data_IF_877153236326
#
_entry.id   IF_877153236326
#
_cell.length_a   1.000
_cell.length_b   1.000
_cell.length_c   1.000
_cell.angle_alpha   90.00
_cell.angle_beta   90.00
_cell.angle_gamma   90.00
#
_symmetry.space_group_name_H-M   'P 1'
#
loop_
_entity.id
_entity.type
_entity.pdbx_description
1 polymer ?
#
# COMPACT_ATOMS: atom_id res chain seq x y z
N UNK A 1 2.84 -13.41 -5.23
CA UNK A 1 4.22 -13.10 -5.46
C UNK A 1 5.37 -14.03 -4.34
N UNK A 2 6.19 -14.44 -5.53
CA UNK A 2 7.23 -15.71 -5.30
C UNK A 2 8.36 -15.29 -4.35
N UNK A 3 8.43 -14.15 -3.45
CA UNK A 3 9.05 -13.75 -2.15
C UNK A 3 9.05 -14.21 -0.67
N UNK A 4 10.07 -14.56 -0.28
CA UNK A 4 9.59 -15.22 1.45
C UNK A 4 10.25 -14.46 1.92
N UNK A 5 10.09 -14.47 3.27
CA UNK A 5 10.14 -13.66 4.23
C UNK A 5 11.81 -13.52 4.50
N UNK A 6 12.27 -12.25 5.34
CA UNK A 6 12.61 -11.35 5.21
C UNK A 6 13.59 -10.83 4.23
N UNK A 7 14.85 -11.77 4.51
CA UNK A 7 15.92 -11.67 3.60
C UNK A 7 16.65 -11.59 2.52
N UNK A 8 15.59 -12.82 1.90
CA UNK A 8 15.61 -12.60 0.22
C UNK A 8 14.98 -12.07 -0.32
N UNK A 9 13.94 -11.19 -0.23
CA UNK A 9 13.16 -10.23 -0.54
C UNK A 9 13.98 -9.02 -1.04
N UNK A 10 14.67 -8.50 -0.26
CA UNK A 10 15.77 -7.57 -1.22
C UNK A 10 16.85 -8.45 -1.97
N UNK A 11 17.48 -8.88 -1.71
CA UNK A 11 18.50 -9.99 -2.66
C UNK A 11 17.62 -10.27 -3.76
N UNK A 12 16.36 -10.20 -3.94
CA UNK A 12 15.42 -10.64 -5.07
C UNK A 12 14.58 -9.29 -5.71
N UNK A 13 15.45 -7.96 -6.06
CA UNK A 13 15.50 -7.04 -6.50
C UNK A 13 16.78 -6.90 -6.94
N UNK A 14 16.82 -6.86 -8.49
CA UNK A 14 18.07 -7.12 -9.17
C UNK A 14 19.06 -5.73 -9.17
N UNK A 15 20.25 -5.56 -9.07
CA UNK A 15 21.06 -4.58 -8.80
C UNK A 15 20.31 -3.20 -9.64
N UNK A 16 20.12 -2.42 -8.64
CA UNK A 16 19.26 -1.36 -9.50
C UNK A 16 20.03 -0.21 -9.15
N UNK A 17 21.19 -0.15 -9.29
CA UNK A 17 22.44 0.89 -9.13
C UNK A 17 22.40 1.74 -7.73
N UNK A 18 22.69 2.96 -7.82
CA UNK A 18 22.65 3.65 -6.41
C UNK A 18 21.54 4.09 -5.99
N UNK A 19 20.20 3.69 -6.29
CA UNK A 19 18.97 3.10 -5.58
C UNK A 19 18.83 1.54 -4.41
N UNK A 20 19.97 1.02 -4.80
CA UNK A 20 20.30 -0.21 -3.81
C UNK A 20 20.50 0.57 -2.19
N UNK A 21 21.09 1.51 -1.90
CA UNK A 21 21.63 2.32 -1.25
C UNK A 21 20.74 2.61 -0.30
N UNK A 22 19.02 3.52 -0.49
CA UNK A 22 18.03 3.35 -0.32
C UNK A 22 17.42 2.03 0.05
N UNK A 23 17.32 1.17 -0.68
CA UNK A 23 16.66 -0.20 -0.35
C UNK A 23 16.83 -0.97 0.49
N UNK A 24 17.89 -0.46 0.79
CA UNK A 24 18.46 -1.33 2.58
C UNK A 24 17.95 -0.74 3.63
N UNK A 25 17.21 0.20 3.73
CA UNK A 25 16.46 0.53 4.83
C UNK A 25 15.34 0.55 4.32
N UNK A 26 14.28 1.10 2.96
CA UNK A 26 13.23 1.47 2.98
C UNK A 26 12.20 0.49 1.66
N UNK A 27 12.53 -0.81 2.31
CA UNK A 27 12.07 -1.67 1.78
C UNK A 27 10.70 -2.47 2.68
N UNK A 28 10.65 -1.84 3.91
CA UNK A 28 10.26 -2.47 5.35
C UNK A 28 11.17 -3.75 6.01
N UNK A 29 10.51 -4.04 7.27
CA UNK A 29 11.29 -4.95 7.74
C UNK A 29 10.25 -6.44 7.96
N UNK A 30 9.38 -6.22 7.77
CA UNK A 30 8.58 -7.51 7.67
C UNK A 30 7.37 -7.30 6.35
N UNK A 31 6.82 -8.73 5.70
CA UNK A 31 6.02 -8.53 4.50
C UNK A 31 4.45 -9.05 4.21
N UNK A 32 3.62 -8.77 3.79
CA UNK A 32 2.13 -9.71 3.81
C UNK A 32 2.65 -11.01 3.79
N UNK A 33 3.36 -11.31 2.82
CA UNK A 33 4.03 -13.55 2.60
C UNK A 33 4.13 -13.57 3.80
N UNK A 34 4.92 -13.35 4.88
CA UNK A 34 5.21 -13.71 6.50
C UNK A 34 4.23 -14.25 7.13
N UNK A 35 3.11 -13.50 6.82
CA UNK A 35 1.77 -13.52 7.08
C UNK A 35 1.24 -14.74 6.82
N UNK A 36 1.27 -14.53 5.64
CA UNK A 36 0.54 -15.92 5.08
C UNK A 36 1.52 -17.05 5.08
N UNK A 37 2.82 -16.87 5.32
CA UNK A 37 3.41 -18.29 5.50
C UNK A 37 3.64 -18.98 7.24
N UNK A 38 3.57 -17.63 8.12
CA UNK A 38 3.27 -18.30 9.56
C UNK A 38 2.05 -19.32 9.83
N UNK A 39 2.54 -19.99 10.84
CA UNK A 39 1.18 -20.67 11.46
C UNK A 39 0.40 -19.96 12.13
N UNK A 40 -1.03 -19.75 11.84
CA UNK A 40 -1.67 -19.37 12.84
C UNK A 40 -1.71 -19.43 14.22
N UNK A 41 -1.82 -21.03 14.38
CA UNK A 41 -1.99 -21.32 16.12
C UNK A 41 -0.79 -20.70 16.85
N UNK A 42 0.65 -21.03 16.32
CA UNK A 42 1.67 -20.47 16.92
C UNK A 42 2.28 -19.05 16.88
N UNK A 43 1.93 -18.96 15.69
CA UNK A 43 2.56 -17.67 15.29
C UNK A 43 1.92 -16.17 15.19
N UNK A 44 0.43 -16.19 15.09
CA UNK A 44 -0.27 -15.43 14.76
C UNK A 44 -1.52 -14.94 16.17
N UNK A 45 -1.51 -15.92 16.39
CA UNK A 45 -2.96 -16.58 17.51
C UNK A 45 -1.99 -15.39 19.28
N UNK A 46 -2.64 -14.94 19.33
CA UNK A 46 -2.34 -14.37 20.86
C UNK A 46 -1.18 -13.05 21.03
N UNK A 47 -0.77 -12.80 19.19
CA UNK A 47 0.13 -11.83 19.01
C UNK A 47 -0.40 -10.41 18.73
N UNK A 48 0.17 -9.48 19.35
CA UNK A 48 0.20 -7.85 18.41
C UNK A 48 0.66 -7.96 17.38
N UNK A 49 0.43 -6.87 16.44
CA UNK A 49 0.68 -6.70 15.18
C UNK A 49 1.85 -5.81 15.35
N UNK A 50 2.86 -5.71 16.74
CA UNK A 50 4.05 -5.20 16.58
C UNK A 50 4.99 -6.31 16.05
N UNK A 51 4.67 -7.50 15.96
CA UNK A 51 5.57 -8.92 15.84
C UNK A 51 5.25 -9.04 14.10
N UNK A 52 4.44 -8.12 13.49
CA UNK A 52 4.32 -7.70 11.85
C UNK A 52 4.63 -6.62 11.41
N UNK A 53 4.40 -5.83 12.08
CA UNK A 53 5.22 -4.74 11.44
C UNK A 53 6.39 -4.44 10.21
N UNK A 54 5.21 -3.56 9.21
CA UNK A 54 6.34 -3.15 8.20
C UNK A 54 7.22 -2.72 8.78
N UNK A 55 7.84 -1.57 9.47
CA UNK A 55 8.26 -0.52 9.91
C UNK A 55 7.59 0.71 8.50
N UNK A 56 8.33 2.05 8.88
CA UNK A 56 7.88 3.08 8.24
C UNK A 56 8.66 2.99 6.98
N UNK A 57 7.64 4.00 5.77
CA UNK A 57 8.90 4.17 4.84
C UNK A 57 9.32 3.24 3.64
N UNK A 58 8.73 2.31 4.06
CA UNK A 58 8.62 1.09 2.90
C UNK A 58 8.66 1.04 1.67
N UNK A 59 8.84 2.35 0.54
CA UNK A 59 8.64 2.91 -0.50
C UNK A 59 9.22 1.84 -1.47
N UNK A 60 10.73 0.85 -1.02
CA UNK A 60 10.89 0.00 -2.18
C UNK A 60 10.12 -1.76 -1.97
N UNK A 61 9.72 -1.51 -0.96
CA UNK A 61 8.34 -2.55 -0.93
C UNK A 61 7.40 -2.58 -1.35
N UNK A 62 6.72 -1.32 -1.87
CA UNK A 62 5.88 -0.74 -2.97
C UNK A 62 5.85 -1.07 -4.44
N UNK A 63 7.03 -0.05 -4.57
CA UNK A 63 7.67 0.14 -5.41
C UNK A 63 7.55 -1.22 -6.65
N UNK A 64 8.92 -2.27 -6.02
CA UNK A 64 8.80 -3.52 -6.41
C UNK A 64 7.73 -4.73 -5.75
N UNK A 65 6.85 -4.05 -5.77
CA UNK A 65 5.37 -5.44 -5.01
C UNK A 65 6.28 -6.37 -4.07
N UNK A 66 7.02 -5.87 -3.40
CA UNK A 66 7.10 -7.14 -2.10
C UNK A 66 7.41 -6.61 -0.94
N UNK A 67 6.62 -5.75 -0.55
CA UNK A 67 5.87 -6.09 0.88
C UNK A 67 4.12 -5.97 1.26
N UNK A 68 3.23 -6.03 0.26
CA UNK A 68 2.05 -6.36 0.54
C UNK A 68 1.45 -7.37 1.15
N UNK A 69 0.51 -7.47 2.20
CA UNK A 69 -0.30 -8.63 1.60
C UNK A 69 -1.48 -9.03 0.71
N UNK A 70 -1.09 -9.89 -0.30
CA UNK A 70 -1.44 -10.09 -1.18
C UNK A 70 -2.62 -11.35 -0.85
N UNK A 71 -4.20 -10.94 -1.19
CA UNK A 71 -5.27 -11.44 -1.00
C UNK A 71 -5.07 -12.93 -2.06
N UNK A 72 -5.45 -14.53 -1.86
CA UNK A 72 -5.16 -15.32 -3.01
C UNK A 72 -6.62 -15.34 -4.11
N UNK A 73 -7.63 -15.34 -3.33
CA UNK A 73 -9.08 -16.03 -4.44
C UNK A 73 -10.10 -14.51 -4.15
N UNK A 74 -10.77 -14.60 -5.50
CA UNK A 74 -12.29 -13.92 -5.33
C UNK A 74 -13.13 -14.81 -4.86
N UNK A 75 -14.25 -13.92 -4.96
CA UNK A 75 -15.86 -15.07 -4.52
C UNK A 75 -15.80 -16.18 -6.10
N UNK A 76 -15.85 -17.31 -5.98
CA UNK A 76 -15.61 -18.68 -6.87
C UNK A 76 -14.57 -18.74 -6.84
N UNK A 77 -13.51 -18.51 -6.37
CA UNK A 77 -12.02 -19.48 -6.43
C UNK A 77 -11.45 -18.83 -7.28
N UNK A 78 -11.70 -17.62 -8.16
CA UNK A 78 -11.00 -17.36 -9.12
C UNK A 78 -9.39 -16.33 -8.42
N UNK A 79 -8.02 -16.66 -8.76
CA UNK A 79 -7.15 -15.99 -8.19
C UNK A 79 -7.03 -14.30 -8.82
N UNK A 80 -6.96 -13.73 -7.36
CA UNK A 80 -6.25 -12.41 -7.76
C UNK A 80 -5.13 -12.01 -8.31
N UNK A 81 -5.19 -10.87 -9.33
CA UNK A 81 -3.95 -10.45 -9.76
C UNK A 81 -3.45 -9.34 -9.16
N UNK A 82 -2.25 -9.41 -8.57
CA UNK A 82 -1.84 -8.41 -8.59
C UNK A 82 -0.40 -7.69 -8.99
N UNK A 83 0.21 -8.39 -10.47
CA UNK A 83 1.28 -7.98 -11.42
C UNK A 83 1.18 -6.53 -11.91
N UNK A 84 2.39 -6.32 -11.96
CA UNK A 84 2.28 -4.95 -12.50
C UNK A 84 1.58 -4.44 -13.98
N UNK A 85 0.62 -3.91 -13.44
CA UNK A 85 -0.19 -3.05 -14.78
C UNK A 85 1.31 -2.70 -15.87
N UNK A 86 0.83 -2.81 -17.31
CA UNK A 86 1.25 -3.35 -18.37
C UNK A 86 2.39 -2.30 -18.66
N UNK A 87 2.01 -1.07 -18.53
CA UNK A 87 2.69 0.18 -18.80
C UNK A 87 3.07 1.35 -17.44
N UNK A 88 2.98 0.04 -16.13
CA UNK A 88 3.66 0.42 -15.10
C UNK A 88 5.59 0.68 -15.27
N UNK A 89 6.09 1.68 -15.33
CA UNK A 89 7.37 1.58 -15.71
C UNK A 89 8.41 2.34 -14.25
N UNK A 90 7.98 2.62 -13.34
CA UNK A 90 8.75 3.36 -12.26
C UNK A 90 9.92 2.61 -11.40
N UNK A 91 9.54 0.91 -11.28
CA UNK A 91 10.75 0.34 -11.16
C UNK A 91 12.05 0.66 -12.08
N UNK A 92 11.71 0.56 -13.18
CA UNK A 92 13.34 1.00 -14.73
C UNK A 92 13.45 2.01 -14.31
N UNK A 93 12.95 3.45 -13.99
CA UNK A 93 13.44 4.63 -13.76
C UNK A 93 14.96 4.82 -13.53
N UNK A 94 15.90 5.60 -14.12
CA UNK A 94 17.35 5.42 -14.09
C UNK A 94 18.20 3.99 -13.91
N UNK A 95 17.88 3.21 -14.90
CA UNK A 95 18.08 1.80 -15.05
C UNK A 95 18.36 2.01 -16.63
N UNK A 96 19.27 1.04 -17.13
CA UNK A 96 19.87 0.12 -17.95
C UNK A 96 18.26 -0.13 -18.99
N UNK A 97 17.13 -0.82 -18.19
CA UNK A 97 16.05 -1.18 -18.62
C UNK A 97 14.41 -0.23 -19.24
N UNK A 98 14.61 0.99 -18.81
CA UNK A 98 14.17 2.53 -18.88
C UNK A 98 13.44 2.21 -20.54
N UNK A 99 13.87 1.58 -21.53
CA UNK A 99 13.13 1.64 -22.73
C UNK A 99 12.45 0.45 -22.92
N UNK A 100 12.12 -0.45 -21.84
CA UNK A 100 11.54 -1.82 -21.79
C UNK A 100 9.81 -1.80 -22.04
N UNK A 101 9.15 0.01 -21.07
CA UNK A 101 8.04 0.01 -21.66
C UNK A 101 8.13 1.27 -22.94
N UNK A 102 8.70 0.82 -24.25
CA UNK A 102 8.11 2.14 -25.18
C UNK A 102 8.76 3.66 -24.99
N UNK A 103 9.36 3.88 -24.10
CA UNK A 103 9.99 5.35 -23.98
C UNK A 103 11.62 5.61 -24.46
N UNK A 104 11.62 6.29 -24.93
CA UNK A 104 13.50 7.15 -24.99
C UNK A 104 14.03 7.33 -24.04
N UNK A 105 14.70 6.82 -23.45
CA UNK A 105 15.31 7.21 -22.34
C UNK A 105 16.46 8.55 -22.40
N UNK A 106 16.32 9.73 -22.16
CA UNK A 106 16.92 10.68 -21.98
C UNK A 106 18.51 10.33 -21.37
N UNK A 107 19.69 10.96 -21.57
CA UNK A 107 20.91 10.44 -21.03
C UNK A 107 20.76 11.04 -19.71
N UNK A 108 20.48 12.10 -19.07
CA UNK A 108 19.90 12.21 -17.88
C UNK A 108 19.18 11.16 -16.89
N UNK A 109 18.57 10.46 -17.18
CA UNK A 109 17.71 9.26 -16.64
C UNK A 109 18.52 7.77 -17.22
N UNK A 110 19.92 7.45 -16.95
CA UNK A 110 20.55 6.57 -17.26
C UNK A 110 21.71 5.90 -16.44
N UNK A 111 21.33 6.53 -14.99
CA UNK A 111 22.24 6.47 -13.73
C UNK A 111 21.48 6.66 -12.31
N UNK A 112 22.01 5.96 -11.57
CA UNK A 112 21.54 6.04 -10.29
C UNK A 112 20.08 5.15 -9.45
N UNK A 113 19.26 4.46 -10.62
CA UNK A 113 18.17 3.97 -10.29
C UNK A 113 16.65 4.74 -9.81
N UNK A 114 15.59 4.14 -9.56
CA UNK A 114 14.52 4.62 -9.75
C UNK A 114 14.65 6.02 -8.64
N UNK A 115 15.23 5.19 -6.99
CA UNK A 115 14.67 6.82 -5.86
C UNK A 115 15.82 7.29 -6.09
N UNK A 116 17.08 7.35 -6.94
CA UNK A 116 17.97 8.94 -7.08
C UNK A 116 17.03 9.82 -8.46
N UNK A 117 16.66 8.60 -9.61
CA UNK A 117 15.93 8.95 -10.82
C UNK A 117 14.83 10.55 -10.42
N UNK A 118 13.76 10.38 -9.12
CA UNK A 118 13.02 11.04 -8.59
C UNK A 118 13.55 12.00 -7.35
N UNK A 119 14.13 11.67 -6.36
CA UNK A 119 14.25 11.65 -5.53
C UNK A 119 16.08 12.96 -5.23
N UNK A 120 16.59 13.25 -6.46
CA UNK A 120 17.87 12.74 -6.22
C UNK A 120 18.35 13.72 -7.71
N UNK A 121 17.20 14.24 -8.35
CA UNK A 121 17.50 15.06 -9.62
C UNK A 121 18.07 15.78 -9.94
N UNK A 122 17.83 17.05 -8.40
CA UNK A 122 18.36 18.18 -8.52
C UNK A 122 19.95 17.78 -7.61
N UNK A 123 20.95 18.71 -8.08
CA UNK A 123 22.35 18.66 -7.14
C UNK A 123 21.72 19.02 -5.86
N UNK A 124 20.94 20.12 -5.56
CA UNK A 124 20.71 20.43 -4.52
C UNK A 124 18.99 19.84 -3.82
N UNK A 125 19.05 18.59 -4.00
CA UNK A 125 17.71 17.79 -3.96
C UNK A 125 17.41 17.32 -2.10
N UNK A 126 18.90 17.96 -1.56
CA UNK A 126 19.10 17.79 -0.01
C UNK A 126 18.88 16.24 0.50
N UNK A 127 18.78 16.42 1.52
CA UNK A 127 18.32 14.84 2.55
C UNK A 127 16.62 14.66 2.60
N UNK A 128 16.05 15.90 2.44
CA UNK A 128 14.72 16.04 2.59
C UNK A 128 14.02 14.98 1.55
N UNK A 129 14.36 14.62 0.18
CA UNK A 129 13.98 13.88 -0.87
C UNK A 129 12.14 13.58 -0.83
N UNK A 130 12.19 15.48 -1.15
CA UNK A 130 10.99 15.74 -1.45
C UNK A 130 10.97 16.03 -3.03
N UNK A 131 9.41 15.29 -3.71
CA UNK A 131 9.73 14.97 -5.15
C UNK A 131 8.25 16.45 -5.36
N UNK A 132 7.46 17.20 -4.63
CA UNK A 132 6.47 17.69 -4.93
C UNK A 132 6.81 18.83 -3.69
N UNK A 133 6.30 20.35 -4.05
CA UNK A 133 6.00 21.46 -3.39
C UNK A 133 4.46 21.20 -2.89
N UNK A 134 4.36 21.87 -1.33
CA UNK A 134 3.10 21.69 -1.36
C UNK A 134 2.53 23.57 -0.91
N UNK A 135 1.73 23.82 -0.47
CA UNK A 135 1.42 25.05 0.04
C UNK A 135 1.05 24.69 1.74
N UNK A 136 0.50 26.08 2.39
CA UNK A 136 0.05 25.81 3.94
C UNK A 136 -0.79 25.26 3.93
N UNK A 137 -1.75 24.21 3.20
CA UNK A 137 -3.13 23.59 3.04
C UNK A 137 -2.03 22.27 2.86
N UNK A 138 -1.42 21.82 2.65
CA UNK A 138 -0.76 20.54 2.33
C UNK A 138 -0.85 19.91 1.25
N UNK A 139 -1.70 20.90 0.14
CA UNK A 139 -1.88 20.54 -1.01
C UNK A 139 -0.77 20.55 -2.21
N UNK A 140 -0.22 19.84 -3.13
CA UNK A 140 0.20 19.48 -4.47
C UNK A 140 0.04 21.08 -5.28
N UNK A 141 1.44 22.00 -5.29
CA UNK A 141 1.33 23.34 -5.89
C UNK A 141 2.00 22.39 -7.31
N UNK A 142 3.25 21.62 -6.86
CA UNK A 142 4.38 21.50 -7.91
C UNK A 142 4.97 20.38 -7.96
N UNK A 143 5.60 19.70 -9.09
CA UNK A 143 5.87 18.76 -8.76
C UNK A 143 7.40 18.82 -9.31
N UNK A 144 8.45 18.65 -8.51
CA UNK A 144 10.25 18.89 -8.47
C UNK A 144 10.67 18.07 -9.36
N UNK A 145 10.16 16.83 -9.39
CA UNK A 145 11.26 15.85 -10.18
C UNK A 145 10.30 16.34 -11.37
N UNK A 146 9.43 16.57 -11.69
CA UNK A 146 8.55 16.35 -13.46
C UNK A 146 9.38 16.72 -14.56
N UNK A 147 10.36 17.70 -14.42
CA UNK A 147 10.65 18.12 -15.99
C UNK A 147 11.86 17.05 -16.00
N UNK A 148 12.33 16.53 -17.50
CA UNK A 148 12.83 15.48 -17.87
C UNK A 148 12.69 14.53 -17.04
N UNK A 149 12.00 13.99 -16.28
CA UNK A 149 11.69 12.39 -16.08
C UNK A 149 10.32 11.90 -15.63
N UNK A 150 9.56 13.11 -14.97
CA UNK A 150 8.30 12.57 -15.03
C UNK A 150 6.99 12.70 -16.58
N UNK A 151 7.45 13.69 -16.85
CA UNK A 151 7.14 14.65 -18.14
C UNK A 151 7.47 13.71 -19.34
N UNK A 152 8.55 12.83 -19.38
CA UNK A 152 9.25 11.84 -20.73
C UNK A 152 8.17 10.93 -20.27
N UNK A 153 7.31 10.38 -19.70
CA UNK A 153 6.34 9.37 -19.48
C UNK A 153 5.29 9.94 -19.56
N UNK A 154 4.51 10.85 -18.78
CA UNK A 154 3.48 11.54 -18.44
C UNK A 154 3.23 12.68 -19.58
N UNK A 155 3.13 12.58 -20.48
CA UNK A 155 2.71 13.32 -21.33
C UNK A 155 1.15 13.07 -22.39
N UNK A 156 0.76 14.16 -23.22
CA UNK A 156 -0.36 13.75 -24.13
C UNK A 156 -1.59 13.60 -23.36
N UNK A 157 -2.28 12.46 -23.65
CA UNK A 157 -3.44 12.28 -22.61
C UNK A 157 -3.13 11.55 -21.43
N UNK A 158 -2.13 11.13 -21.29
CA UNK A 158 -1.33 11.15 -19.66
C UNK A 158 -0.58 11.61 -19.03
N UNK A 159 -1.17 13.25 -19.89
CA UNK A 159 0.29 14.38 -18.64
C UNK A 159 -0.11 14.37 -16.95
N UNK A 160 1.04 14.85 -16.55
CA UNK A 160 0.97 14.69 -14.78
C UNK A 160 1.05 15.77 -14.62
N UNK A 161 0.16 16.58 -14.50
CA UNK A 161 0.32 17.75 -13.40
C UNK A 161 0.23 18.17 -12.17
N UNK A 162 0.31 18.96 -11.50
CA UNK A 162 0.08 19.03 -9.73
C UNK A 162 -1.08 18.71 -9.10
N UNK A 163 -2.07 18.87 -10.15
CA UNK A 163 -3.62 19.22 -9.91
C UNK A 163 -3.98 17.40 -9.71
N UNK A 164 -3.58 16.52 -10.82
CA UNK A 164 -3.69 15.36 -11.41
C UNK A 164 -3.07 14.59 -10.19
N UNK A 165 -1.84 15.03 -10.24
CA UNK A 165 -1.26 14.47 -8.84
C UNK A 165 -1.92 14.18 -7.38
N UNK A 166 -2.11 15.72 -6.90
CA UNK A 166 -3.38 16.29 -6.17
C UNK A 166 -4.22 14.95 -5.93
N UNK A 167 -4.98 15.19 -6.89
CA UNK A 167 -6.15 13.94 -7.05
C UNK A 167 -5.86 12.58 -6.91
N UNK A 168 -5.12 12.17 -7.10
CA UNK A 168 -4.49 10.40 -6.87
C UNK A 168 -3.90 10.37 -5.22
N UNK A 169 -3.40 11.45 -4.10
CA UNK A 169 -3.26 11.30 -2.95
C UNK A 169 -4.54 11.50 -2.36
N UNK A 170 -5.35 12.21 -2.97
CA UNK A 170 -6.56 12.54 -2.08
C UNK A 170 -7.26 10.96 -2.12
N UNK A 171 -7.46 10.23 -3.29
CA UNK A 171 -8.02 9.28 -3.48
C UNK A 171 -7.43 8.14 -2.49
N UNK A 172 -6.19 8.55 -3.11
CA UNK A 172 -5.22 7.48 -1.78
C UNK A 172 -5.74 7.17 0.19
N UNK A 173 -5.75 9.01 0.02
CA UNK A 173 -5.96 9.06 1.85
C UNK A 173 -7.40 8.57 1.77
N UNK A 174 -8.20 8.99 1.21
CA UNK A 174 -9.51 8.84 1.42
C UNK A 174 -9.67 6.94 1.57
N UNK A 175 -9.26 6.57 0.38
CA UNK A 175 -9.33 4.95 0.75
C UNK A 175 -9.00 4.42 2.01
N UNK A 176 -7.80 5.16 2.31
CA UNK A 176 -7.28 4.64 3.67
C UNK A 176 -8.39 4.94 4.44
N UNK A 177 -8.88 6.03 4.94
CA UNK A 177 -10.28 6.34 5.82
C UNK A 177 -10.90 5.29 5.41
N UNK A 178 -11.25 4.28 4.44
CA UNK A 178 -12.39 3.61 4.24
C UNK A 178 -11.83 2.29 4.63
N UNK A 179 -10.55 2.20 4.55
CA UNK A 179 -9.71 0.91 4.62
C UNK A 179 -9.75 0.67 6.51
N UNK A 180 -9.52 2.10 7.01
CA UNK A 180 -9.45 2.35 8.97
C UNK A 180 -10.96 2.07 9.30
N UNK A 181 -12.42 2.55 8.69
CA UNK A 181 -13.69 2.29 8.85
C UNK A 181 -13.85 1.13 8.93
N UNK A 182 -13.34 0.40 7.50
CA UNK A 182 -13.76 -1.11 7.52
C UNK A 182 -12.59 -2.57 9.00
N UNK A 183 -11.62 -1.84 9.05
CA UNK A 183 -11.29 -1.97 10.37
C UNK A 183 -11.70 -1.63 11.84
N UNK A 184 -12.36 -1.13 11.87
CA UNK A 184 -13.37 -0.29 12.77
C UNK A 184 -14.57 -1.37 13.02
N UNK A 185 -15.43 -1.61 11.84
CA UNK A 185 -16.48 -1.97 11.87
C UNK A 185 -16.16 -3.67 12.08
N UNK A 186 -14.55 -3.88 11.87
CA UNK A 186 -14.24 -5.40 12.87
C UNK A 186 -13.46 -5.42 14.26
N UNK A 187 -14.22 -4.13 14.38
CA UNK A 187 -13.21 -3.92 16.08
C UNK A 187 -11.94 -4.23 16.16
N UNK A 188 -11.27 -3.70 15.70
CA UNK A 188 -9.66 -3.07 14.82
C UNK A 188 -9.31 -1.63 14.87
N UNK A 189 -9.27 -1.46 16.16
CA UNK A 189 -8.95 0.40 16.11
C UNK A 189 -7.25 0.59 16.07
N UNK A 190 -7.14 1.29 14.97
CA UNK A 190 -5.82 2.08 14.37
C UNK A 190 -5.77 2.93 15.57
N UNK A 191 -4.47 3.45 16.19
CA UNK A 191 -4.05 4.63 16.48
C UNK A 191 -2.13 4.90 15.88
N UNK A 192 -2.01 5.91 15.96
CA UNK A 192 -0.19 6.76 16.00
C UNK A 192 0.29 5.91 16.91
N UNK A 193 -0.14 5.47 18.31
CA UNK A 193 0.95 4.88 19.12
C UNK A 193 1.28 3.30 18.40
N UNK A 194 2.39 2.81 19.30
CA UNK A 194 3.10 1.37 19.14
C UNK A 194 1.92 0.57 20.15
N UNK A 195 1.75 -0.34 20.00
CA UNK A 195 1.58 -1.39 18.28
C UNK A 195 0.56 -0.92 17.20
N UNK A 196 -0.05 -0.06 17.33
CA UNK A 196 -0.98 0.46 16.49
C UNK A 196 -2.45 -0.16 16.25
N UNK A 197 -2.77 -1.20 16.86
CA UNK A 197 -4.01 -1.80 16.59
C UNK A 197 -3.92 -1.83 17.83
N UNK A 198 -5.86 -1.48 18.60
CA UNK A 198 -6.27 -1.74 19.91
C UNK A 198 -7.88 -2.36 20.07
N UNK A 199 -7.86 -2.87 20.96
CA UNK A 199 -9.33 -3.26 20.70
C UNK A 199 -10.89 -1.95 21.21
N UNK A 200 -10.49 -0.80 21.74
CA UNK A 200 -11.26 0.44 21.90
C UNK A 200 -10.89 1.32 21.12
N UNK A 201 -11.77 2.35 21.34
CA UNK A 201 -11.24 3.85 20.73
C UNK A 201 -12.57 4.54 21.67
N UNK A 202 -11.52 5.95 22.05
CA UNK A 202 -10.27 6.03 21.98
C UNK A 202 -9.31 4.59 23.12
N UNK A 203 -8.53 4.81 22.05
CA UNK A 203 -7.62 3.53 22.46
C UNK A 203 -6.97 4.37 24.00
N UNK A 204 -6.58 3.52 24.93
CA UNK A 204 -5.88 3.97 25.93
C UNK A 204 -4.14 3.19 24.99
N UNK A 205 -3.73 4.40 24.55
CA UNK A 205 -2.32 3.88 24.07
C UNK A 205 -1.48 3.77 25.42
N UNK A 206 -1.32 4.12 26.36
CA UNK A 206 -0.82 3.49 27.90
C UNK A 206 1.18 3.73 27.54
N UNK A 207 1.37 3.33 28.54
CA UNK A 207 3.39 3.37 28.71
C UNK A 207 3.35 2.10 27.69
N UNK A 208 3.28 1.72 26.19
CA UNK A 208 4.11 0.70 25.52
C UNK A 208 5.49 0.85 25.79
N UNK A 209 6.10 -0.01 26.80
CA UNK A 209 7.55 0.23 26.78
C UNK A 209 7.85 -1.46 27.02
N UNK A 210 8.59 -2.14 26.10
CA UNK A 210 8.96 -3.30 26.43
C UNK A 210 9.37 -3.99 27.60
N UNK A 211 10.06 -2.67 28.63
CA UNK A 211 9.95 -3.14 30.05
C UNK A 211 8.75 -2.65 30.92
N UNK A 212 7.94 -2.61 30.75
CA UNK A 212 6.67 -2.58 31.57
C UNK A 212 6.11 -4.26 31.92
N UNK A 213 6.11 -4.11 33.27
CA UNK A 213 6.07 -5.45 33.98
C UNK A 213 4.15 -6.18 33.43
N UNK A 214 3.57 -4.79 33.14
CA UNK A 214 2.22 -5.75 33.00
C UNK A 214 1.98 -5.49 31.15
N UNK A 215 1.35 -6.47 30.77
CA UNK A 215 1.01 -6.07 29.04
C UNK A 215 -0.18 -5.03 28.98
N UNK A 216 -0.36 -3.94 27.96
CA UNK A 216 -0.76 -2.94 27.76
C UNK A 216 -2.51 -4.51 27.28
N UNK A 217 -3.42 -4.26 28.39
CA UNK A 217 -4.83 -5.31 27.54
C UNK A 217 -5.38 -4.59 26.63
N UNK A 218 -5.35 -3.27 26.14
CA UNK A 218 -6.15 -2.80 25.40
C UNK A 218 -5.59 -3.36 24.34
N UNK A 219 -4.43 -3.28 23.94
CA UNK A 219 -3.44 -4.11 22.74
C UNK A 219 -4.44 -5.05 22.08
N UNK A 220 -4.72 -4.96 20.40
CA UNK A 220 -5.30 -6.11 19.64
C UNK A 220 -4.04 -7.19 19.70
N UNK A 221 -5.43 -8.12 19.95
CA UNK A 221 -3.81 -9.46 19.81
C UNK A 221 -5.60 -10.72 19.09
N UNK A 222 -6.38 -10.28 19.23
CA UNK A 222 -7.26 -10.92 18.90
C UNK A 222 -7.68 -10.99 17.28
N UNK A 223 -6.36 -11.38 16.28
CA UNK A 223 -7.03 -11.15 14.94
C UNK A 223 -7.86 -12.85 14.47
N UNK A 224 -8.92 -12.63 13.49
CA UNK A 224 -10.08 -13.31 13.81
C UNK A 224 -8.98 -14.59 12.88
N UNK A 225 -8.40 -13.94 11.50
CA UNK A 225 -7.36 -14.83 10.85
C UNK A 225 -6.74 -14.04 10.40
N UNK A 226 -5.55 -14.96 9.59
CA UNK A 226 -4.42 -14.36 8.51
C UNK A 226 -4.77 -13.05 7.82
N UNK A 227 -5.74 -13.10 7.04
CA UNK A 227 -6.55 -12.12 5.81
C UNK A 227 -6.77 -10.65 6.35
N UNK A 228 -7.26 -11.31 7.71
CA UNK A 228 -7.80 -9.68 8.63
C UNK A 228 -6.65 -9.20 9.09
N UNK A 229 -5.34 -9.74 9.65
CA UNK A 229 -4.21 -9.10 9.94
C UNK A 229 -3.46 -8.79 9.21
N UNK A 230 -3.58 -9.14 7.94
CA UNK A 230 -3.03 -8.75 6.19
C UNK A 230 -3.70 -7.59 5.60
N UNK A 231 -4.94 -7.29 6.02
CA UNK A 231 -5.70 -6.00 5.84
C UNK A 231 -5.05 -4.79 6.94
N UNK A 232 -5.15 -5.45 8.04
CA UNK A 232 -4.42 -4.28 8.88
C UNK A 232 -2.73 -4.03 8.64
N UNK A 233 -2.13 -4.95 8.34
CA UNK A 233 -1.00 -4.97 7.42
C UNK A 233 -0.76 -4.36 6.47
N UNK A 234 -1.70 -4.52 5.56
CA UNK A 234 -1.64 -3.86 4.09
C UNK A 234 -2.52 -1.62 4.93
N UNK A 235 -3.23 -1.75 5.61
CA UNK A 235 -3.27 -0.47 6.29
C UNK A 235 -2.32 0.04 7.14
N UNK A 236 -1.73 -0.23 7.77
CA UNK A 236 -0.72 0.26 8.77
C UNK A 236 0.80 0.35 7.92
N UNK A 237 1.32 -0.16 6.74
CA UNK A 237 2.20 -0.27 5.99
C UNK A 237 2.04 1.04 4.72
N UNK A 238 0.67 1.20 4.65
CA UNK A 238 0.40 2.80 3.79
C UNK A 238 0.46 3.45 4.01
N UNK A 239 -0.19 3.51 5.50
CA UNK A 239 -0.59 4.79 6.21
C UNK A 239 0.88 5.36 6.64
N UNK A 240 2.37 4.64 6.60
CA UNK A 240 3.38 4.97 6.95
C UNK A 240 4.42 5.02 5.34
N UNK A 241 3.36 5.45 4.33
CA UNK A 241 4.18 5.37 3.44
C UNK A 241 3.37 6.48 2.24
N UNK A 242 3.95 7.74 2.20
CA UNK A 242 2.86 9.10 2.78
C UNK A 242 2.67 8.99 0.46
N UNK A 243 4.27 8.46 0.21
CA UNK A 243 4.37 8.40 -1.66
C UNK A 243 3.72 7.31 -2.27
N UNK A 244 2.76 6.23 -1.94
CA UNK A 244 2.56 5.15 -2.07
C UNK A 244 1.31 5.14 -3.78
N UNK A 245 0.94 6.38 -3.57
CA UNK A 245 0.05 6.61 -4.73
C UNK A 245 0.74 7.31 -5.76
N UNK A 246 1.73 7.77 -5.71
CA UNK A 246 2.87 7.76 -6.69
C UNK A 246 4.07 6.48 -7.47
N UNK A 247 4.29 5.78 -6.02
CA UNK A 247 5.36 4.63 -6.05
C UNK A 247 4.78 3.77 -7.01
N UNK A 248 3.35 3.33 -6.14
CA UNK A 248 2.97 1.94 -7.90
C UNK A 248 1.38 1.83 -7.17
N UNK A 249 0.75 2.94 -7.92
CA UNK A 249 -0.18 3.38 -7.90
C UNK A 249 -1.70 2.27 -7.99
N UNK A 250 -1.35 1.51 -8.72
CA UNK A 250 -1.80 0.42 -9.27
C UNK A 250 -2.22 -0.75 -8.24
N UNK A 251 -0.70 -1.37 -7.80
CA UNK A 251 -0.78 -2.02 -6.83
C UNK A 251 -1.14 -1.88 -5.44
N UNK A 252 -1.04 -0.85 -5.08
CA UNK A 252 -1.39 0.44 -3.67
C UNK A 252 -3.05 0.42 -3.91
N UNK A 253 -3.79 1.00 -4.82
CA UNK A 253 -5.15 0.52 -5.20
C UNK A 253 -5.96 -0.64 -5.22
N UNK A 254 -5.03 -1.99 -5.58
CA UNK A 254 -5.33 -3.03 -5.43
C UNK A 254 -5.62 -3.56 -4.26
N UNK A 255 -3.97 -3.23 -3.21
CA UNK A 255 -4.09 -4.02 -1.75
C UNK A 255 -5.29 -3.00 -0.71
N UNK A 256 -5.45 -1.96 -1.41
CA UNK A 256 -6.83 -0.98 -0.45
C UNK A 256 -7.62 -1.61 -1.03
N UNK A 257 -8.02 -1.52 -1.95
CA UNK A 257 -9.39 -2.77 -2.61
C UNK A 257 -9.83 -3.96 -1.73
N UNK A 258 -8.82 -4.62 -1.77
CA UNK A 258 -8.63 -6.15 -1.71
C UNK A 258 -8.91 -6.11 -0.01
N UNK A 259 -8.57 -4.97 0.80
CA UNK A 259 -8.28 -5.16 2.22
C UNK A 259 -9.78 -4.98 2.72
N UNK A 260 -10.63 -3.91 1.86
CA UNK A 260 -11.69 -3.37 2.38
C UNK A 260 -12.63 -4.26 1.87
N UNK A 261 -12.59 -4.81 0.69
CA UNK A 261 -13.49 -6.15 0.25
C UNK A 261 -13.38 -7.45 1.18
N UNK A 262 -12.62 -7.85 2.03
CA UNK A 262 -12.34 -8.85 3.15
C UNK A 262 -13.08 -8.40 4.01
N UNK A 263 -12.71 -6.97 4.40
CA UNK A 263 -13.05 -6.79 5.94
C UNK A 263 -14.42 -6.23 6.00
N UNK A 264 -15.29 -5.82 4.98
CA UNK A 264 -16.50 -5.78 4.62
C UNK A 264 -17.18 -6.97 3.92
N UNK A 265 -16.47 -8.08 3.65
CA UNK A 265 -16.87 -9.59 3.21
C UNK A 265 -17.71 -9.90 3.86
N UNK A 266 -19.03 -10.00 3.74
CA UNK A 266 -20.40 -10.60 3.72
C UNK A 266 -20.78 -11.03 4.98
N UNK A 267 -21.74 -9.93 5.69
CA UNK A 267 -22.89 -10.77 6.18
C UNK A 267 -23.73 -11.78 5.91
N UNK A 268 -24.03 -11.74 4.87
CA UNK A 268 -24.95 -12.39 3.81
C UNK A 268 -24.02 -13.84 4.05
N UNK A 269 -24.52 -14.91 4.90
CA UNK A 269 -24.62 -16.21 4.68
C UNK A 269 -24.74 -16.33 3.61
N UNK A 270 -24.22 -16.98 2.52
CA UNK A 270 -25.22 -17.53 1.63
C UNK A 270 -26.35 -18.27 1.65
N UNK A 271 -26.78 -18.59 0.46
CA UNK A 271 -28.29 -19.23 0.65
C UNK A 271 -28.72 -20.00 1.32
N UNK A 272 -27.78 -20.86 2.03
CA UNK A 272 -27.39 -21.49 3.34
C UNK A 272 -27.57 -21.10 4.32
N UNK A 273 -27.26 -20.15 4.72
CA UNK A 273 -27.05 -20.12 6.02
C UNK A 273 -25.81 -20.14 6.62
N UNK A 274 -24.26 -19.91 5.74
CA UNK A 274 -22.86 -20.41 6.07
C UNK A 274 -21.83 -19.20 6.02
N UNK A 275 -20.84 -19.28 6.96
CA UNK A 275 -20.03 -17.55 6.38
C UNK A 275 -19.41 -18.21 5.77
N UNK A 276 -18.52 -17.83 4.75
CA UNK A 276 -18.14 -18.21 3.52
C UNK A 276 -16.56 -18.34 3.70
N UNK A 277 -16.33 -19.81 2.63
CA UNK A 277 -14.52 -19.81 3.02
C UNK A 277 -13.76 -18.91 2.20
N UNK A 278 -12.89 -18.88 2.64
CA UNK A 278 -11.60 -17.60 2.19
C UNK A 278 -12.15 -17.18 1.07
N UNK A 279 -12.60 -17.82 -0.42
CA UNK A 279 -13.02 -17.31 -1.67
C UNK A 279 -14.08 -16.26 -1.28
N UNK A 280 -15.17 -17.05 -0.68
CA UNK A 280 -16.63 -16.38 -0.61
C UNK A 280 -16.98 -15.04 -0.04
N UNK A 281 -15.75 -14.55 1.08
CA UNK A 281 -15.76 -12.98 1.85
C UNK A 281 -15.54 -11.89 0.74
N UNK A 282 -15.04 -12.41 -0.67
CA UNK A 282 -14.37 -11.28 -1.09
C UNK A 282 -15.42 -11.09 -2.32
N UNK A 283 -16.48 -10.64 -2.67
CA UNK A 283 -17.37 -10.17 -4.22
C UNK A 283 -17.11 -9.54 -5.09
N UNK A 284 -15.78 -8.85 -4.76
CA UNK A 284 -15.36 -8.45 -5.61
C UNK A 284 -16.03 -6.67 -5.78
N UNK A 285 -16.91 -6.31 -4.45
CA UNK A 285 -17.21 -4.97 -4.35
C UNK A 285 -17.12 -4.12 -3.11
N UNK A 286 -16.86 -3.02 -2.65
CA UNK A 286 -16.90 -2.17 -1.85
C UNK A 286 -17.55 -1.49 -1.80
N UNK A 287 -18.50 -1.00 -0.56
CA UNK A 287 -19.01 0.26 -0.52
C UNK A 287 -18.20 1.84 -0.31
N UNK A 288 -18.44 2.74 -1.36
CA UNK A 288 -17.42 4.00 -1.09
C UNK A 288 -18.77 4.85 -0.85
N UNK A 289 -19.84 5.29 -0.69
CA UNK A 289 -20.85 5.80 -0.61
C UNK A 289 -20.72 6.73 0.69
N UNK A 290 -19.95 8.01 0.02
CA UNK A 290 -19.54 9.44 0.76
C UNK A 290 -18.48 9.53 0.64
N UNK A 291 -17.70 8.41 -0.30
CA UNK A 291 -16.18 8.68 -0.27
C UNK A 291 -15.63 9.06 -2.27
N UNK A 292 -15.99 10.32 -2.51
CA UNK A 292 -15.98 10.77 -3.75
C UNK A 292 -14.62 10.62 -4.32
N UNK A 293 -13.98 10.75 -3.70
CA UNK A 293 -11.93 10.60 -4.26
C UNK A 293 -11.77 9.37 -4.05
N UNK A 294 -11.61 8.55 -2.83
CA UNK A 294 -11.73 7.26 -3.01
C UNK A 294 -12.58 6.21 -4.39
N UNK A 295 -13.67 6.45 -4.55
CA UNK A 295 -14.75 6.15 -5.88
C UNK A 295 -13.88 6.38 -7.00
N UNK A 296 -13.20 7.61 -7.24
CA UNK A 296 -12.88 7.98 -8.48
C UNK A 296 -11.32 7.70 -8.67
N UNK A 297 -10.94 7.44 -7.30
CA UNK A 297 -9.69 6.44 -7.94
C UNK A 297 -9.65 5.49 -7.70
N UNK A 298 -10.59 4.62 -7.35
CA UNK A 298 -10.41 3.47 -7.29
C UNK A 298 -11.10 2.65 -8.42
N UNK A 299 -11.55 3.19 -9.04
CA UNK A 299 -12.55 2.80 -10.21
C UNK A 299 -11.83 3.07 -11.58
N UNK A 300 -10.58 3.53 -11.62
CA UNK A 300 -10.44 3.80 -12.78
C UNK A 300 -11.12 4.11 -14.42
N UNK A 301 -11.61 5.45 -14.57
CA UNK A 301 -12.73 5.71 -15.35
C UNK A 301 -13.74 5.24 -15.92
N UNK A 302 -14.99 5.72 -15.88
CA UNK A 302 -15.56 5.51 -16.18
C UNK A 302 -17.15 5.47 -15.62
N UNK A 303 -18.75 6.53 -15.54
CA UNK A 303 -19.81 6.42 -15.46
C UNK A 303 -21.12 5.49 -16.17
N UNK A 304 -22.03 5.65 -15.56
CA UNK A 304 -22.55 6.42 -14.41
C UNK A 304 -23.00 5.60 -12.79
N UNK A 305 -23.39 6.37 -11.72
CA UNK A 305 -23.28 6.21 -10.35
C UNK A 305 -23.82 4.86 -9.96
N UNK A 306 -23.18 3.98 -9.47
CA UNK A 306 -23.54 2.70 -8.54
C UNK A 306 -22.66 2.71 -7.29
N UNK A 307 -23.53 2.60 -6.37
CA UNK A 307 -22.53 2.33 -4.83
C UNK A 307 -21.28 1.52 -4.56
N UNK A 308 -21.72 0.62 -5.71
CA UNK A 308 -20.51 -0.71 -5.73
C UNK A 308 -19.57 -0.42 -6.54
N UNK A 309 -18.07 -0.24 -6.33
CA UNK A 309 -17.10 -0.13 -6.89
C UNK A 309 -16.26 -1.97 -7.51
N UNK A 310 -16.51 -2.44 -8.96
CA UNK A 310 -16.10 -3.85 -8.78
C UNK A 310 -14.57 -3.78 -8.96
N UNK A 311 -13.57 -4.35 -8.39
CA UNK A 311 -12.74 -4.86 -8.35
C UNK A 311 -11.90 -4.10 -9.81
N UNK A 312 -11.10 -3.13 -9.19
CA UNK A 312 -10.17 -2.30 -10.34
C UNK A 312 -9.24 -3.20 -11.55
#
# INVERSE_FOLDING_TARGET
SPYTEPASRIAAVPDIEGSNVCLSCHSGLSSGQGIKDADYATEISGKNFGSFNSHYLAAGGIMFRTIGYEFANSVGGAPLNYDDASYYGHKNIGTANCESHGHPCSEDVRSGGPCVGCHMKDADSGHTLHVVEKDTGGIITGILANDGVCSNCHAGPYTLTATELEEQAEGFHEGLVVLEDALIANGIYYQTCYPYFYNTSPANCGPYYPSYPTPNPDVFTAWPDKQSLGAAFNFSMLHHEPGAYAHNRFYTQRLVFDSIDWLDGDTRLDDLGNFGTDGERMDGYIDLTGHTHAYDWLRGYGYPAITNVPRP
#
